data_IF_764161515710
#
_entry.id   IF_764161515710
#
_cell.length_a   1.000
_cell.length_b   1.000
_cell.length_c   1.000
_cell.angle_alpha   90.00
_cell.angle_beta   90.00
_cell.angle_gamma   90.00
#
_symmetry.space_group_name_H-M   'P 1'
#
loop_
_entity.id
_entity.type
_entity.pdbx_description
1 polymer ?
#
# COMPACT_ATOMS: atom_id res chain seq x y z
N UNK A 1 -6.58 46.80 -25.80
CA UNK A 1 -6.63 45.45 -26.39
C UNK A 1 -7.25 44.67 -27.39
N UNK A 2 -7.42 44.82 -28.26
CA UNK A 2 -8.56 44.49 -29.47
C UNK A 2 -8.18 43.20 -30.04
N UNK A 3 -8.92 41.92 -29.78
CA UNK A 3 -9.23 40.43 -29.46
C UNK A 3 -9.83 40.72 -31.50
N UNK A 4 -9.09 39.77 -32.29
CA UNK A 4 -10.00 38.77 -33.08
C UNK A 4 -10.99 38.09 -32.92
N UNK A 5 -12.40 39.39 -33.28
CA UNK A 5 -13.66 38.14 -32.86
C UNK A 5 -13.61 36.76 -33.40
N UNK A 6 -13.16 36.41 -34.40
CA UNK A 6 -13.21 35.47 -34.89
C UNK A 6 -12.74 33.93 -34.47
N UNK A 7 -11.61 34.75 -33.95
CA UNK A 7 -10.80 33.75 -32.76
C UNK A 7 -11.06 33.59 -31.73
N UNK A 8 -11.40 34.72 -31.06
CA UNK A 8 -12.49 34.86 -29.31
C UNK A 8 -13.00 34.26 -29.09
N UNK A 9 -14.07 33.75 -30.67
CA UNK A 9 -15.35 33.79 -30.30
C UNK A 9 -15.67 32.03 -29.70
N UNK A 10 -14.55 31.01 -30.21
CA UNK A 10 -14.86 29.44 -29.39
C UNK A 10 -14.35 29.68 -27.99
N UNK A 11 -12.99 30.61 -27.88
CA UNK A 11 -12.77 30.84 -26.15
C UNK A 11 -13.98 31.48 -25.44
N UNK A 12 -14.72 32.54 -25.83
CA UNK A 12 -15.84 33.15 -25.17
C UNK A 12 -16.93 32.06 -24.96
N UNK A 13 -17.33 31.19 -25.80
CA UNK A 13 -18.56 30.28 -25.90
C UNK A 13 -17.83 29.57 -25.07
N UNK A 14 -17.01 28.87 -24.71
CA UNK A 14 -16.29 27.69 -23.83
C UNK A 14 -16.11 28.19 -22.36
N UNK A 15 -15.85 29.34 -22.19
CA UNK A 15 -15.95 30.37 -20.83
C UNK A 15 -17.38 30.64 -20.52
N UNK A 16 -18.57 31.10 -21.47
CA UNK A 16 -19.60 31.11 -21.13
C UNK A 16 -20.63 29.92 -20.80
N UNK A 17 -20.08 28.86 -21.20
CA UNK A 17 -21.00 27.19 -20.96
C UNK A 17 -20.14 26.53 -19.89
N UNK A 18 -18.99 27.52 -19.58
CA UNK A 18 -17.90 27.03 -18.20
C UNK A 18 -18.87 26.73 -16.72
N UNK A 19 -17.97 25.90 -16.27
CA UNK A 19 -18.92 25.66 -14.60
C UNK A 19 -17.85 25.12 -13.93
N UNK A 20 -18.79 26.11 -12.40
CA UNK A 20 -17.40 26.60 -11.20
C UNK A 20 -17.27 24.85 -10.57
N UNK A 21 -16.84 24.99 -9.39
CA UNK A 21 -16.01 23.90 -8.77
C UNK A 21 -17.38 23.10 -8.47
N UNK A 22 -18.52 23.82 -7.82
CA UNK A 22 -19.93 23.04 -7.12
C UNK A 22 -20.23 22.32 -8.35
N UNK A 23 -20.23 22.87 -9.60
CA UNK A 23 -21.02 22.75 -10.62
C UNK A 23 -20.22 21.44 -11.72
N UNK A 24 -19.32 21.31 -11.01
CA UNK A 24 -18.07 19.79 -11.51
C UNK A 24 -18.47 18.69 -10.41
N UNK A 25 -18.83 19.03 -9.28
CA UNK A 25 -19.68 17.93 -8.37
C UNK A 25 -20.56 17.36 -8.52
N UNK A 26 -21.71 18.05 -8.87
CA UNK A 26 -22.50 17.74 -9.55
C UNK A 26 -22.47 17.31 -11.12
N UNK A 27 -21.91 17.98 -11.96
CA UNK A 27 -21.56 17.06 -12.91
C UNK A 27 -21.58 15.67 -13.10
N UNK A 28 -19.63 15.41 -12.42
CA UNK A 28 -19.23 14.39 -11.91
C UNK A 28 -19.95 13.12 -10.95
N UNK A 29 -21.19 14.28 -10.24
CA UNK A 29 -21.86 13.38 -9.72
C UNK A 29 -20.74 12.44 -8.40
N UNK A 30 -19.86 13.44 -8.06
CA UNK A 30 -18.89 12.75 -7.17
C UNK A 30 -18.52 14.03 -5.67
N UNK A 31 -18.08 13.58 -5.27
CA UNK A 31 -17.03 14.58 -3.55
C UNK A 31 -16.70 15.72 -4.30
N UNK A 32 -16.54 16.80 -3.30
CA UNK A 32 -15.36 17.73 -3.40
C UNK A 32 -14.39 17.02 -3.26
N UNK A 33 -13.60 16.39 -2.69
CA UNK A 33 -12.57 16.02 -2.52
C UNK A 33 -11.82 15.78 -3.64
N UNK A 34 -12.65 14.20 -4.15
CA UNK A 34 -12.46 14.05 -5.21
C UNK A 34 -12.05 14.84 -6.43
N UNK A 35 -12.74 15.45 -6.81
CA UNK A 35 -12.84 16.89 -7.62
C UNK A 35 -10.86 17.57 -7.16
N UNK A 36 -11.04 17.88 -6.09
CA UNK A 36 -9.36 18.39 -5.82
C UNK A 36 -8.40 17.96 -6.08
N UNK A 37 -8.41 16.11 -5.71
CA UNK A 37 -7.67 14.93 -5.91
C UNK A 37 -7.32 15.05 -7.42
N UNK A 38 -8.16 15.08 -8.14
CA UNK A 38 -8.72 14.94 -9.82
C UNK A 38 -7.84 16.14 -10.30
N UNK A 39 -8.42 17.51 -9.85
CA UNK A 39 -7.53 18.47 -10.41
C UNK A 39 -5.81 18.67 -10.43
N UNK A 40 -5.71 17.88 -9.16
CA UNK A 40 -4.18 18.04 -9.02
C UNK A 40 -3.12 17.21 -9.41
N UNK A 41 -4.27 15.97 -9.83
CA UNK A 41 -3.42 14.64 -10.27
C UNK A 41 -3.04 14.91 -11.99
N UNK A 42 -4.42 16.09 -12.23
CA UNK A 42 -4.56 16.56 -13.78
C UNK A 42 -5.03 16.12 -14.81
N UNK A 43 -6.22 14.92 -14.05
CA UNK A 43 -6.81 14.64 -14.87
C UNK A 43 -8.11 15.45 -15.39
N UNK A 44 -8.60 16.28 -14.59
CA UNK A 44 -9.54 17.53 -14.92
C UNK A 44 -9.31 19.03 -14.83
N UNK A 45 -8.78 20.02 -16.06
CA UNK A 45 -7.93 21.25 -15.49
C UNK A 45 -9.25 22.26 -15.44
N UNK A 46 -9.16 23.23 -15.03
CA UNK A 46 -9.85 24.34 -14.99
C UNK A 46 -9.72 25.20 -16.66
N UNK A 47 -10.05 25.50 -17.26
CA UNK A 47 -10.46 26.17 -18.11
C UNK A 47 -9.58 27.74 -18.31
N UNK A 48 -9.93 28.13 -17.16
CA UNK A 48 -9.71 29.46 -16.47
C UNK A 48 -8.55 29.37 -14.94
N UNK A 49 -7.67 29.79 -15.06
CA UNK A 49 -7.71 29.67 -13.80
C UNK A 49 -7.24 31.62 -13.15
N UNK A 50 -7.57 31.61 -12.09
CA UNK A 50 -7.88 32.37 -11.54
C UNK A 50 -6.37 33.24 -10.94
N UNK A 51 -5.79 34.39 -11.18
CA UNK A 51 -4.46 34.54 -10.66
C UNK A 51 -4.51 34.24 -9.29
N UNK A 52 -5.32 34.48 -8.71
CA UNK A 52 -4.99 34.85 -7.14
C UNK A 52 -5.43 33.19 -6.35
N UNK A 53 -4.06 32.72 -5.31
CA UNK A 53 -3.94 31.32 -5.02
C UNK A 53 -5.00 31.16 -3.88
N UNK A 54 -5.66 31.71 -3.37
CA UNK A 54 -7.29 31.54 -2.30
C UNK A 54 -8.07 31.52 -2.99
N UNK A 55 -8.45 31.87 -3.89
CA UNK A 55 -9.87 32.27 -4.68
C UNK A 55 -9.95 30.77 -6.24
N UNK A 56 -9.36 29.48 -5.41
CA UNK A 56 -9.89 27.82 -5.85
C UNK A 56 -11.41 27.83 -6.21
N UNK A 57 -12.49 28.52 -5.87
CA UNK A 57 -13.77 28.43 -5.77
C UNK A 57 -14.27 29.48 -7.08
N UNK A 58 -13.57 29.67 -7.83
CA UNK A 58 -13.97 31.07 -8.81
C UNK A 58 -13.24 29.62 -10.14
N UNK A 59 -12.39 28.46 -10.00
CA UNK A 59 -12.05 28.12 -11.32
C UNK A 59 -12.98 27.74 -12.10
N UNK A 60 -13.30 27.77 -13.75
CA UNK A 60 -13.88 27.17 -14.57
C UNK A 60 -13.68 26.44 -15.14
N UNK A 61 -13.93 25.22 -15.51
CA UNK A 61 -14.08 24.13 -15.90
C UNK A 61 -15.10 24.40 -17.14
N UNK A 62 -14.87 23.27 -18.34
CA UNK A 62 -15.30 23.41 -19.16
C UNK A 62 -16.10 21.93 -19.19
N UNK A 63 -17.31 21.83 -19.92
CA UNK A 63 -18.37 20.61 -19.56
C UNK A 63 -18.04 19.73 -20.73
N UNK A 64 -17.16 20.08 -21.94
CA UNK A 64 -16.79 19.26 -22.59
C UNK A 64 -15.66 18.30 -22.42
N UNK A 65 -14.66 18.98 -21.83
CA UNK A 65 -13.73 18.23 -20.96
C UNK A 65 -13.73 17.54 -20.19
N UNK A 66 -14.64 17.51 -18.93
CA UNK A 66 -15.47 16.64 -18.07
C UNK A 66 -16.21 15.37 -18.72
N UNK A 67 -16.82 15.98 -19.75
CA UNK A 67 -17.48 14.71 -20.68
C UNK A 67 -16.63 13.82 -21.09
N UNK A 68 -15.44 14.23 -21.78
CA UNK A 68 -14.08 13.79 -22.52
C UNK A 68 -13.72 12.61 -20.93
N UNK A 69 -13.61 13.40 -20.36
CA UNK A 69 -12.25 12.63 -18.77
C UNK A 69 -13.69 11.20 -19.00
N UNK A 70 -15.07 11.27 -18.76
CA UNK A 70 -15.68 10.18 -18.28
C UNK A 70 -15.56 9.40 -19.39
N UNK A 71 -15.86 9.81 -20.51
CA UNK A 71 -16.15 9.23 -21.64
C UNK A 71 -14.43 8.06 -21.85
N UNK A 72 -13.40 8.49 -21.41
CA UNK A 72 -12.10 8.02 -21.26
C UNK A 72 -11.79 6.88 -20.44
N UNK A 73 -12.35 7.06 -19.22
CA UNK A 73 -12.69 6.13 -18.24
C UNK A 73 -13.28 4.94 -18.98
N UNK A 74 -14.77 5.17 -19.32
CA UNK A 74 -15.29 4.30 -19.93
C UNK A 74 -15.26 3.70 -21.36
N UNK A 75 -14.57 4.43 -22.40
CA UNK A 75 -14.07 3.57 -23.49
C UNK A 75 -13.60 2.21 -23.50
N UNK A 76 -13.52 1.77 -22.72
CA UNK A 76 -13.07 -0.02 -22.88
C UNK A 76 -14.17 -0.96 -21.96
N UNK A 77 -15.01 -0.14 -21.05
CA UNK A 77 -16.03 -0.66 -19.85
C UNK A 77 -17.33 -1.55 -20.32
N UNK A 78 -17.50 -2.47 -19.70
CA UNK A 78 -18.56 -3.44 -20.40
C UNK A 78 -19.77 -2.85 -18.79
N UNK A 79 -20.65 -2.96 -19.43
CA UNK A 79 -22.01 -2.66 -18.41
C UNK A 79 -22.00 -3.91 -17.79
N UNK A 80 -22.38 -3.93 -16.16
CA UNK A 80 -22.29 -4.24 -14.94
C UNK A 80 -22.93 -4.38 -14.13
N UNK A 81 -24.29 -4.52 -14.06
CA UNK A 81 -25.09 -3.89 -13.18
C UNK A 81 -25.40 -4.91 -11.69
N UNK A 82 -25.13 -4.38 -10.65
CA UNK A 82 -25.23 -4.79 -9.25
C UNK A 82 -23.87 -5.29 -8.97
N UNK A 83 -22.54 -4.47 -8.92
CA UNK A 83 -21.76 -5.03 -8.94
C UNK A 83 -21.27 -5.36 -7.42
N UNK A 84 -20.67 -6.73 -7.28
CA UNK A 84 -20.49 -6.92 -5.83
C UNK A 84 -18.99 -7.79 -5.45
N UNK A 85 -18.55 -7.24 -4.39
CA UNK A 85 -16.99 -7.45 -3.96
C UNK A 85 -16.66 -8.71 -4.83
N UNK A 86 -15.27 -8.13 -5.28
CA UNK A 86 -14.00 -7.25 -5.01
C UNK A 86 -14.63 -6.47 -6.00
N UNK A 87 -15.49 -6.34 -6.65
CA UNK A 87 -15.91 -5.14 -8.12
C UNK A 87 -16.40 -4.38 -7.63
N UNK A 88 -15.52 -2.86 -7.37
CA UNK A 88 -16.43 -1.72 -6.68
C UNK A 88 -16.00 -0.30 -7.35
N UNK A 89 -16.24 0.92 -6.99
CA UNK A 89 -15.86 1.68 -7.41
C UNK A 89 -14.58 2.46 -7.30
N UNK A 90 -14.02 3.18 -8.02
CA UNK A 90 -12.76 3.86 -8.06
C UNK A 90 -11.97 4.30 -6.42
N UNK A 91 -13.09 5.31 -6.18
CA UNK A 91 -12.43 5.29 -4.66
C UNK A 91 -12.31 4.16 -3.54
N UNK A 92 -13.04 3.27 -3.98
CA UNK A 92 -13.54 1.90 -2.78
C UNK A 92 -12.41 1.45 -2.96
N UNK A 93 -11.88 0.32 -4.81
CA UNK A 93 -10.90 0.15 -4.77
C UNK A 93 -9.47 0.65 -4.28
N UNK A 94 -9.01 1.78 -4.67
CA UNK A 94 -8.30 2.71 -4.25
C UNK A 94 -8.11 2.32 -2.49
N UNK A 95 -8.62 2.57 -1.86
CA UNK A 95 -8.66 2.06 -0.72
C UNK A 95 -8.74 0.52 -0.48
N UNK A 96 -9.06 -0.23 -0.87
CA UNK A 96 -8.96 -1.56 -0.58
C UNK A 96 -7.59 -1.73 -1.10
N UNK A 97 -7.00 -1.52 -2.01
CA UNK A 97 -5.55 -1.92 -2.64
C UNK A 97 -4.85 -1.03 -1.84
N UNK A 98 -4.84 -0.06 -0.99
CA UNK A 98 -3.77 0.84 -0.35
C UNK A 98 -3.07 1.54 -0.79
N UNK A 99 -3.38 2.21 -1.99
CA UNK A 99 -3.24 2.83 -3.14
C UNK A 99 -3.71 4.35 -3.23
N UNK A 100 -3.42 5.07 -3.85
CA UNK A 100 -4.46 6.73 -4.26
C UNK A 100 -5.26 6.38 -5.83
N UNK A 101 -6.65 7.13 -5.42
CA UNK A 101 -7.35 7.02 -6.73
C UNK A 101 -6.64 7.48 -8.09
N UNK A 102 -6.07 8.86 -7.94
CA UNK A 102 -5.16 8.91 -9.20
C UNK A 102 -4.39 7.46 -9.81
N UNK A 103 -3.58 6.67 -8.94
CA UNK A 103 -2.59 5.40 -9.59
C UNK A 103 -4.36 4.34 -10.14
N UNK A 104 -5.21 3.95 -9.67
CA UNK A 104 -6.27 3.47 -10.05
C UNK A 104 -6.83 4.28 -11.66
N UNK A 105 -6.84 5.41 -11.51
CA UNK A 105 -7.19 6.36 -12.81
C UNK A 105 -6.55 6.10 -13.79
N UNK A 106 -4.83 6.24 -13.34
CA UNK A 106 -3.76 6.10 -14.17
C UNK A 106 -3.63 4.44 -15.20
N UNK A 107 -4.08 3.75 -14.15
CA UNK A 107 -4.21 1.94 -14.42
C UNK A 107 -5.25 2.00 -15.20
N UNK A 108 -6.29 2.46 -15.38
CA UNK A 108 -7.52 2.16 -16.15
C UNK A 108 -7.16 2.97 -18.06
N UNK A 109 -6.56 4.33 -17.55
CA UNK A 109 -6.43 5.19 -19.05
C UNK A 109 -5.39 4.32 -19.21
N UNK A 110 -3.99 4.02 -18.36
CA UNK A 110 -3.35 3.26 -19.53
C UNK A 110 -3.41 1.68 -20.09
N UNK A 111 -4.66 1.50 -19.75
CA UNK A 111 -5.16 0.18 -20.18
C UNK A 111 -4.29 -1.05 -19.54
N UNK A 112 -3.89 -0.71 -17.70
CA UNK A 112 -3.22 -1.68 -16.98
C UNK A 112 -4.15 -2.57 -16.39
N UNK A 113 -5.31 -2.06 -16.53
CA UNK A 113 -6.54 -3.24 -15.90
C UNK A 113 -7.02 -3.97 -16.86
N UNK A 114 -7.34 -5.33 -16.78
CA UNK A 114 -7.64 -6.31 -17.72
C UNK A 114 -9.44 -6.38 -17.71
N UNK A 115 -10.05 -5.48 -16.99
CA UNK A 115 -11.71 -5.23 -16.98
C UNK A 115 -11.95 -3.64 -16.19
N UNK A 116 -12.70 -3.25 -16.63
CA UNK A 116 -13.45 -2.03 -16.11
C UNK A 116 -14.69 -1.96 -16.93
N UNK A 117 -15.76 -2.15 -15.94
CA UNK A 117 -17.21 -1.76 -15.67
C UNK A 117 -17.75 -0.61 -15.33
N UNK A 118 -18.81 -0.75 -15.77
CA UNK A 118 -19.89 0.33 -15.74
C UNK A 118 -21.02 0.05 -15.11
N UNK A 119 -21.88 0.61 -13.81
CA UNK A 119 -22.75 0.36 -13.09
C UNK A 119 -23.62 1.18 -13.96
N UNK A 120 -24.98 0.79 -14.57
CA UNK A 120 -26.12 1.35 -14.78
C UNK A 120 -26.83 2.28 -14.23
N UNK A 121 -26.98 1.64 -12.68
CA UNK A 121 -27.24 2.75 -11.94
C UNK A 121 -26.94 3.48 -11.06
N UNK A 122 -25.49 3.26 -11.25
CA UNK A 122 -24.89 4.39 -10.38
C UNK A 122 -24.52 5.53 -11.36
N UNK A 123 -25.13 6.66 -11.69
CA UNK A 123 -24.61 7.82 -13.15
C UNK A 123 -22.93 8.58 -12.57
N UNK A 124 -22.40 9.07 -13.44
CA UNK A 124 -21.07 9.89 -13.42
C UNK A 124 -19.99 8.70 -12.91
N UNK A 125 -19.03 8.99 -12.14
CA UNK A 125 -17.72 9.11 -11.77
C UNK A 125 -18.05 7.70 -11.03
N UNK A 126 -18.49 7.46 -9.87
CA UNK A 126 -19.00 6.69 -9.18
C UNK A 126 -19.69 5.09 -10.21
N UNK A 127 -20.20 5.41 -11.00
CA UNK A 127 -20.59 4.13 -12.08
C UNK A 127 -19.40 3.46 -12.52
N UNK A 128 -18.11 4.46 -12.76
CA UNK A 128 -16.80 3.66 -13.13
C UNK A 128 -16.58 2.39 -12.07
N UNK A 129 -16.26 1.11 -12.65
CA UNK A 129 -16.14 0.09 -11.44
C UNK A 129 -15.35 -0.99 -11.97
N UNK A 130 -14.33 -1.10 -11.47
CA UNK A 130 -13.10 -1.85 -11.43
C UNK A 130 -12.68 -3.17 -10.21
N UNK A 131 -12.03 -4.63 -10.75
CA UNK A 131 -11.52 -5.43 -9.49
C UNK A 131 -10.72 -4.96 -8.95
N UNK A 132 -11.29 -4.82 -7.39
CA UNK A 132 -10.27 -4.44 -6.46
C UNK A 132 -8.66 -4.97 -6.48
N UNK A 133 -9.05 -6.34 -6.13
CA UNK A 133 -8.67 -6.84 -5.96
C UNK A 133 -6.78 -7.33 -6.95
N UNK A 134 -7.36 -7.45 -8.68
CA UNK A 134 -6.83 -6.88 -9.56
C UNK A 134 -6.16 -5.72 -9.34
N UNK A 135 -6.56 -4.41 -8.66
CA UNK A 135 -5.92 -3.07 -8.41
C UNK A 135 -4.92 -3.79 -7.40
N UNK A 136 -5.25 -4.03 -6.15
CA UNK A 136 -4.19 -4.83 -5.18
C UNK A 136 -2.93 -5.28 -5.65
N UNK A 137 -3.16 -6.14 -6.69
CA UNK A 137 -2.47 -7.11 -7.23
C UNK A 137 -0.85 -5.99 -8.09
N UNK A 138 -1.46 -5.00 -8.72
CA UNK A 138 -0.82 -4.49 -9.74
C UNK A 138 0.05 -3.31 -8.88
N UNK A 139 -0.69 -2.88 -7.73
CA UNK A 139 0.40 -1.79 -6.72
C UNK A 139 0.97 -2.68 -6.09
N UNK A 140 0.94 -3.83 -5.64
CA UNK A 140 1.43 -4.82 -4.76
C UNK A 140 3.25 -4.53 -5.51
N UNK A 141 4.43 -4.51 -4.50
CA UNK A 141 5.39 -4.28 -4.34
C UNK A 141 6.23 -5.94 -4.21
N UNK A 142 7.45 -5.98 -4.67
CA UNK A 142 7.72 -7.18 -3.94
C UNK A 142 7.57 -7.82 -3.01
N UNK A 143 7.77 -9.08 -2.46
CA UNK A 143 7.42 -9.48 -0.93
C UNK A 143 8.94 -9.01 -0.22
N UNK A 144 8.37 -8.77 1.34
CA UNK A 144 9.61 -8.50 2.01
C UNK A 144 10.74 -9.70 1.72
N UNK A 145 11.83 -9.30 1.50
CA UNK A 145 12.83 -10.07 1.39
C UNK A 145 13.49 -10.38 3.27
N UNK A 146 12.78 -10.66 3.81
CA UNK A 146 12.80 -10.64 5.40
C UNK A 146 11.42 -10.70 6.23
N UNK A 147 12.11 -11.13 7.28
CA UNK A 147 10.87 -11.48 8.82
C UNK A 147 11.05 -10.64 9.55
N UNK A 148 9.32 -9.89 9.66
CA UNK A 148 8.95 -9.25 10.79
C UNK A 148 9.64 -9.61 12.18
N UNK A 149 9.32 -8.90 13.32
CA UNK A 149 9.88 -9.37 14.51
C UNK A 149 8.56 -10.43 15.06
N UNK A 150 6.99 -10.29 14.45
CA UNK A 150 6.25 -11.49 15.04
C UNK A 150 6.49 -12.88 13.70
N UNK A 151 6.91 -12.75 12.69
CA UNK A 151 7.22 -13.73 12.04
C UNK A 151 8.68 -14.67 12.62
N UNK A 152 9.53 -13.83 12.83
CA UNK A 152 10.84 -14.52 13.77
C UNK A 152 10.56 -14.81 14.99
N UNK A 153 9.04 -14.55 15.62
CA UNK A 153 8.78 -15.12 16.94
C UNK A 153 8.62 -17.04 16.80
N UNK A 154 7.99 -16.52 15.59
CA UNK A 154 7.25 -18.17 15.45
C UNK A 154 8.60 -18.87 14.24
N UNK A 155 9.44 -18.47 13.84
CA UNK A 155 10.49 -19.11 13.07
C UNK A 155 11.53 -19.69 14.07
N UNK A 156 11.90 -19.00 14.79
CA UNK A 156 12.51 -19.51 15.91
C UNK A 156 12.40 -20.33 17.21
N UNK A 157 10.80 -20.02 17.59
CA UNK A 157 9.73 -21.22 18.05
C UNK A 157 10.41 -20.16 19.69
N UNK A 158 10.81 -18.90 19.68
CA UNK A 158 11.05 -17.83 20.92
C UNK A 158 10.10 -16.91 21.31
N UNK A 159 9.83 -16.32 22.25
CA UNK A 159 8.57 -15.38 22.57
C UNK A 159 9.38 -13.97 21.94
N UNK A 160 8.15 -13.23 21.49
CA UNK A 160 8.60 -11.51 20.93
C UNK A 160 9.18 -10.81 21.58
N UNK A 161 9.23 -10.70 22.99
CA UNK A 161 10.59 -10.29 23.99
C UNK A 161 11.73 -10.62 23.66
N UNK A 162 11.86 -12.05 23.19
CA UNK A 162 13.55 -12.36 23.49
C UNK A 162 13.97 -11.34 22.01
N UNK A 163 13.29 -11.60 20.47
CA UNK A 163 13.21 -11.26 19.71
C UNK A 163 13.60 -10.09 19.37
N UNK A 164 12.84 -9.24 20.29
CA UNK A 164 13.44 -7.56 20.44
C UNK A 164 14.60 -7.38 21.07
N UNK A 165 14.92 -8.57 21.99
CA UNK A 165 16.32 -7.91 23.11
C UNK A 165 17.53 -8.45 22.43
N UNK A 166 17.32 -9.68 21.13
CA UNK A 166 18.15 -10.09 20.07
C UNK A 166 18.48 -9.05 19.04
N UNK A 167 17.36 -8.06 18.63
CA UNK A 167 17.73 -6.70 18.06
C UNK A 167 18.16 -5.75 18.34
N UNK A 168 18.17 -5.49 19.92
CA UNK A 168 18.50 -4.60 20.75
C UNK A 168 20.24 -4.84 20.73
N UNK A 169 20.86 -6.20 21.32
CA UNK A 169 21.90 -6.63 21.44
C UNK A 169 22.57 -6.56 20.31
N UNK A 170 21.95 -6.65 19.30
CA UNK A 170 23.27 -6.46 17.89
C UNK A 170 23.08 -8.15 17.16
N UNK A 171 22.18 -9.03 17.72
CA UNK A 171 22.67 -10.11 16.80
C UNK A 171 21.30 -10.39 15.93
N UNK A 172 20.81 -9.79 15.92
CA UNK A 172 19.94 -9.49 14.31
C UNK A 172 20.13 -7.82 14.49
N UNK A 173 20.00 -7.92 13.08
CA UNK A 173 20.05 -6.04 12.52
C UNK A 173 18.88 -5.90 11.58
N UNK A 174 17.77 -5.43 12.15
CA UNK A 174 16.53 -4.84 11.45
C UNK A 174 16.73 -3.44 10.44
N UNK A 175 16.14 -4.12 8.96
CA UNK A 175 15.94 -2.74 8.52
C UNK A 175 15.26 -2.49 7.81
N UNK A 176 14.28 -0.59 7.70
CA UNK A 176 13.00 -0.19 7.37
C UNK A 176 13.01 -1.01 5.90
N UNK A 177 11.74 -1.43 5.45
CA UNK A 177 11.19 -1.81 4.45
C UNK A 177 9.86 -0.93 4.05
N UNK A 178 9.69 -0.94 2.53
CA UNK A 178 7.94 -0.49 3.04
C UNK A 178 7.25 -2.14 2.43
N UNK A 179 6.65 -2.22 3.32
CA UNK A 179 5.43 -3.16 3.48
C UNK A 179 4.31 -3.12 2.15
N UNK A 180 4.53 -4.41 0.90
CA UNK A 180 3.84 -4.44 -0.12
C UNK A 180 2.58 -4.40 -0.31
N UNK A 181 2.27 -4.51 0.82
CA UNK A 181 0.28 -4.48 1.08
C UNK A 181 0.17 -3.40 1.71
N UNK A 182 0.11 -2.78 2.34
CA UNK A 182 -0.12 -1.72 3.62
C UNK A 182 0.85 -0.64 2.86
N UNK A 183 1.83 -0.35 2.47
CA UNK A 183 2.65 0.68 1.78
C UNK A 183 3.51 0.97 3.26
N UNK A 184 3.38 0.89 4.37
CA UNK A 184 3.62 1.16 5.82
C UNK A 184 5.40 1.25 5.74
N UNK A 185 6.20 1.77 6.61
CA UNK A 185 7.42 1.54 6.98
C UNK A 185 7.55 0.06 7.79
N UNK A 186 8.30 -1.14 7.35
CA UNK A 186 8.20 -1.89 8.32
C UNK A 186 9.50 -2.70 8.84
N UNK A 187 9.86 -2.63 9.74
CA UNK A 187 11.16 -3.42 10.06
C UNK A 187 11.16 -5.02 9.81
N UNK A 188 12.31 -5.21 9.31
CA UNK A 188 12.21 -6.45 9.05
C UNK A 188 13.85 -7.08 9.10
N UNK A 189 13.61 -8.14 9.37
CA UNK A 189 15.37 -8.77 9.69
C UNK A 189 15.76 -9.29 8.59
N UNK A 190 16.37 -9.67 7.47
CA UNK A 190 17.02 -10.23 6.02
C UNK A 190 16.80 -11.85 6.61
N UNK A 191 16.30 -12.16 5.26
CA UNK A 191 16.88 -14.02 5.26
C UNK A 191 17.28 -14.48 5.60
N UNK A 192 18.63 -13.76 4.85
CA UNK A 192 20.38 -14.95 5.07
C UNK A 192 20.75 -13.91 6.27
N UNK A 193 20.33 -13.02 7.10
CA UNK A 193 20.64 -13.01 8.05
C UNK A 193 20.29 -13.73 9.39
N UNK A 194 19.29 -13.71 9.50
CA UNK A 194 18.46 -14.98 10.39
C UNK A 194 18.65 -16.55 9.58
N UNK A 195 18.98 -17.21 8.62
CA UNK A 195 19.96 -18.23 8.71
C UNK A 195 21.23 -18.41 8.84
N UNK A 196 21.66 -16.88 8.56
CA UNK A 196 22.97 -16.72 9.68
C UNK A 196 23.05 -17.19 11.13
N UNK A 197 22.12 -16.35 11.38
CA UNK A 197 21.66 -16.68 13.17
C UNK A 197 21.79 -17.91 13.51
N UNK A 198 20.57 -18.82 12.67
CA UNK A 198 20.12 -19.99 12.51
C UNK A 198 20.89 -21.16 12.89
N UNK A 199 21.87 -21.15 11.37
CA UNK A 199 23.18 -21.72 11.55
C UNK A 199 24.31 -21.49 13.13
N UNK A 200 24.36 -20.62 13.42
CA UNK A 200 25.26 -20.29 14.15
C UNK A 200 24.90 -20.71 15.92
N UNK A 201 23.60 -20.62 16.07
CA UNK A 201 22.90 -20.50 17.48
C UNK A 201 21.45 -21.64 17.05
N UNK A 202 21.77 -22.21 18.14
CA UNK A 202 20.40 -22.92 19.08
C UNK A 202 19.58 -22.18 20.68
N UNK A 203 18.66 -22.12 20.58
CA UNK A 203 17.90 -21.96 22.29
C UNK A 203 17.81 -22.84 23.39
N UNK A 204 18.13 -23.02 24.16
CA UNK A 204 18.07 -24.12 24.81
C UNK A 204 16.96 -24.77 24.74
N UNK A 205 15.22 -24.24 24.81
CA UNK A 205 14.57 -24.56 24.44
C UNK A 205 14.15 -25.44 23.12
N UNK A 206 14.71 -25.14 21.80
CA UNK A 206 15.03 -26.35 20.69
C UNK A 206 15.90 -27.40 20.71
N UNK A 207 16.86 -26.81 21.67
CA UNK A 207 18.16 -27.75 21.93
C UNK A 207 17.21 -29.23 22.90
N UNK A 208 16.29 -28.52 24.00
CA UNK A 208 15.61 -29.33 24.68
C UNK A 208 14.91 -30.35 24.24
N UNK A 209 14.13 -29.71 23.23
CA UNK A 209 13.29 -31.00 22.01
C UNK A 209 13.67 -31.68 21.19
N UNK A 210 15.56 -31.06 20.87
CA UNK A 210 15.64 -31.95 19.97
C UNK A 210 16.27 -33.49 20.63
N UNK A 211 16.75 -33.07 21.95
CA UNK A 211 17.65 -34.45 22.79
C UNK A 211 16.08 -34.87 23.61
N UNK A 212 15.05 -34.59 23.62
CA UNK A 212 13.17 -34.71 23.95
C UNK A 212 13.56 -34.70 25.48
N UNK A 213 14.09 -34.00 25.75
CA UNK A 213 14.65 -33.58 27.56
C UNK A 213 13.83 -32.08 28.07
N UNK A 214 13.74 -32.26 29.17
CA UNK A 214 13.35 -31.02 29.77
C UNK A 214 14.63 -29.82 29.77
N UNK A 215 14.16 -28.43 29.53
CA UNK A 215 15.26 -27.35 29.23
C UNK A 215 16.19 -27.22 30.91
N UNK A 216 15.38 -27.67 31.59
CA UNK A 216 15.92 -27.09 33.13
C UNK A 216 17.20 -28.77 33.07
N UNK A 217 16.89 -29.45 33.28
CA UNK A 217 18.09 -30.62 33.62
C UNK A 217 18.90 -30.31 32.33
N UNK A 218 18.66 -30.47 31.42
CA UNK A 218 19.54 -30.28 29.49
C UNK A 218 20.31 -28.64 30.33
N UNK A 219 20.30 -28.08 30.89
CA UNK A 219 20.96 -26.65 31.31
C UNK A 219 21.66 -27.29 32.74
N UNK A 220 21.26 -28.10 33.20
CA UNK A 220 22.04 -28.51 34.46
C UNK A 220 23.16 -29.48 34.35
N UNK A 221 22.99 -30.45 33.19
CA UNK A 221 24.17 -31.47 32.63
C UNK A 221 24.96 -30.66 31.22
N UNK A 222 24.66 -29.92 30.68
CA UNK A 222 25.54 -28.81 29.78
C UNK A 222 26.56 -27.72 31.23
N UNK A 223 25.97 -27.31 31.89
CA UNK A 223 26.76 -26.35 32.95
C UNK A 223 27.83 -27.26 33.58
N UNK A 224 27.39 -28.80 34.11
CA UNK A 224 28.17 -30.18 34.60
C UNK A 224 29.63 -30.33 33.15
N UNK A 225 29.12 -30.12 32.42
CA UNK A 225 30.01 -30.40 31.01
C UNK A 225 30.60 -29.51 30.82
N UNK A 226 30.57 -27.95 31.39
CA UNK A 226 31.33 -27.14 31.65
C UNK A 226 30.84 -26.37 30.31
N UNK A 227 30.30 -26.22 29.36
CA UNK A 227 29.55 -25.99 28.39
C UNK A 227 28.70 -24.44 28.66
N UNK A 228 29.83 -23.64 28.13
CA UNK A 228 28.80 -22.15 28.46
C UNK A 228 27.80 -21.30 27.26
N UNK A 229 26.63 -20.98 27.58
CA UNK A 229 25.73 -20.54 27.04
C UNK A 229 26.75 -19.24 25.91
N UNK A 230 26.40 -19.32 24.21
CA UNK A 230 26.95 -17.84 23.95
C UNK A 230 26.00 -16.88 24.18
N UNK A 231 24.82 -16.79 24.07
CA UNK A 231 23.76 -15.52 24.50
C UNK A 231 23.33 -16.48 25.84
N UNK A 232 23.36 -15.50 27.16
CA UNK A 232 23.07 -15.52 27.91
C UNK A 232 21.59 -15.39 28.51
N UNK A 233 20.42 -15.60 29.16
CA UNK A 233 19.33 -15.59 29.41
C UNK A 233 18.94 -14.18 30.31
N UNK A 234 20.05 -13.43 31.24
CA UNK A 234 19.99 -12.11 31.49
C UNK A 234 20.09 -11.13 30.21
N UNK A 235 20.78 -11.28 29.03
CA UNK A 235 21.06 -10.26 28.00
C UNK A 235 19.60 -10.57 27.50
N UNK A 236 19.36 -11.45 26.77
CA UNK A 236 18.39 -11.35 25.46
C UNK A 236 16.61 -12.12 25.99
N UNK A 237 16.48 -12.86 27.40
CA UNK A 237 15.51 -13.43 28.10
C UNK A 237 15.32 -14.48 27.42
N UNK A 238 16.49 -15.51 26.85
CA UNK A 238 16.30 -16.88 26.42
C UNK A 238 17.87 -16.70 26.60
N UNK A 239 18.17 -18.65 26.78
CA UNK A 239 19.68 -18.87 26.66
C UNK A 239 20.22 -20.06 25.25
N UNK A 240 20.93 -18.93 24.39
CA UNK A 240 21.06 -19.93 23.42
C UNK A 240 22.87 -20.16 23.41
N UNK A 241 23.06 -21.20 22.53
CA UNK A 241 24.38 -22.55 22.26
C UNK A 241 24.51 -22.28 21.04
N UNK A 242 26.05 -22.07 20.89
CA UNK A 242 26.95 -22.70 19.62
C UNK A 242 26.34 -23.57 19.24
N UNK A 243 25.47 -23.59 17.76
CA UNK A 243 25.15 -25.34 17.44
C UNK A 243 26.31 -25.99 16.60
N UNK A 244 27.32 -25.45 16.60
CA UNK A 244 28.60 -26.39 16.25
C UNK A 244 29.53 -27.24 17.43
N UNK A 245 29.16 -26.57 18.92
CA UNK A 245 29.24 -27.43 20.11
C UNK A 245 28.14 -28.26 21.00
N UNK A 246 27.29 -28.16 20.04
CA UNK A 246 25.76 -28.89 20.32
C UNK A 246 25.33 -30.43 19.61
N UNK A 247 25.72 -30.06 18.50
CA UNK A 247 25.47 -30.87 17.47
C UNK A 247 26.70 -31.01 16.58
#
# INVERSE_FOLDING_TARGET
MLFDAVVAAPYLLRIGKGIRLRGVTAHLRTRYAHIITLTRAGFIKPFVKHAVARQRQHATYAVADLDDFLASLTARAVVHPNPEPPVMDIPQAAKRAYCTMPNVLRMILDGRLSWVGIDPEVPGFHGVIVNADEVLERVRAPDLDGFTANHLQKRLGIHQRVVKALIACGYLRPETRINPVNKCPTDIVRIDEVEAFERKYISLWNLSKHYNTNAYKLKTDLDRLGKKPAISNDKVGATFYLKSAML
#
